data_IF_150634500408
#
_entry.id   IF_150634500408
#
_cell.length_a   1.000
_cell.length_b   1.000
_cell.length_c   1.000
_cell.angle_alpha   90.00
_cell.angle_beta   90.00
_cell.angle_gamma   90.00
#
_symmetry.space_group_name_H-M   'P 1'
#
loop_
_entity.id
_entity.type
_entity.pdbx_description
1 polymer ?
#
# COMPACT_ATOMS: atom_id res chain seq x y z
N UNK A 1 -4.28 -10.98 11.00
CA UNK A 1 -2.89 -10.83 10.81
C UNK A 1 -2.26 -10.38 12.04
N UNK A 2 -1.60 -10.85 13.01
CA UNK A 2 -1.60 -10.59 14.34
C UNK A 2 -0.08 -10.12 14.17
N UNK A 3 0.56 -9.01 13.43
CA UNK A 3 2.12 -8.61 13.39
C UNK A 3 1.85 -7.12 14.05
N UNK A 4 2.46 -6.64 14.66
CA UNK A 4 2.88 -5.15 15.27
C UNK A 4 4.43 -4.90 15.06
N UNK A 5 4.54 -3.62 14.98
CA UNK A 5 6.00 -2.83 15.02
C UNK A 5 5.76 -1.81 16.42
N UNK A 6 7.06 -2.81 16.90
CA UNK A 6 7.10 -1.66 18.04
C UNK A 6 8.20 -0.29 17.60
N UNK A 7 8.21 0.95 17.96
CA UNK A 7 8.90 1.99 16.96
C UNK A 7 9.75 2.59 18.31
N UNK A 8 10.89 1.85 18.41
CA UNK A 8 11.62 2.94 19.64
C UNK A 8 12.17 4.25 18.98
N UNK A 9 12.75 4.31 17.81
CA UNK A 9 12.83 5.40 17.24
C UNK A 9 12.50 5.63 15.59
N UNK A 10 11.50 6.22 14.56
CA UNK A 10 11.83 6.26 13.14
C UNK A 10 11.23 7.85 13.26
N UNK A 11 12.67 8.28 12.91
CA UNK A 11 12.65 10.13 12.23
C UNK A 11 12.49 10.83 13.85
N UNK A 12 10.85 11.47 13.64
CA UNK A 12 10.38 12.08 14.97
C UNK A 12 9.40 11.63 15.39
N UNK A 13 9.19 10.29 15.33
CA UNK A 13 8.50 9.18 15.74
C UNK A 13 9.12 8.54 17.14
N UNK A 14 8.93 8.48 18.64
CA UNK A 14 9.89 7.59 19.40
C UNK A 14 8.71 6.81 20.55
N UNK A 15 8.93 5.65 20.75
CA UNK A 15 8.34 4.78 21.79
C UNK A 15 6.91 4.77 21.21
N UNK A 16 6.56 4.58 20.02
CA UNK A 16 5.33 4.26 19.36
C UNK A 16 4.78 2.77 19.26
N UNK A 17 3.63 2.26 18.66
CA UNK A 17 3.11 0.88 18.44
C UNK A 17 2.00 1.15 18.01
N UNK A 18 2.17 0.07 16.21
CA UNK A 18 0.95 0.12 15.45
C UNK A 18 0.88 -1.32 14.95
N UNK A 19 -0.41 -1.65 14.92
CA UNK A 19 -0.74 -2.96 14.30
C UNK A 19 -0.99 -2.58 12.82
N UNK A 20 -0.58 -4.04 12.36
CA UNK A 20 -0.93 -3.98 10.98
C UNK A 20 -2.35 -4.85 10.52
N UNK A 21 -2.95 -3.63 10.19
CA UNK A 21 -4.07 -4.38 8.62
C UNK A 21 -3.96 -4.53 7.50
N UNK A 22 -5.88 -5.13 6.55
CA UNK A 22 -5.62 -5.49 5.61
C UNK A 22 -5.54 -4.14 4.60
N UNK A 23 -6.12 -2.43 5.24
CA UNK A 23 -5.97 -1.19 4.91
C UNK A 23 -5.39 -0.73 5.96
N UNK A 24 -4.60 -0.21 5.77
CA UNK A 24 -3.75 1.07 6.70
C UNK A 24 -4.60 2.20 6.02
N UNK A 25 -4.54 3.47 7.08
CA UNK A 25 -4.48 4.89 6.47
C UNK A 25 -3.77 5.51 7.72
N UNK A 26 -3.14 6.60 7.19
CA UNK A 26 -2.12 7.34 8.34
C UNK A 26 -2.50 8.90 7.54
N UNK A 27 -2.97 9.51 8.57
CA UNK A 27 -3.34 11.13 8.36
C UNK A 27 -2.56 11.83 9.58
N UNK A 28 -2.51 13.15 9.34
CA UNK A 28 -1.81 14.21 10.24
C UNK A 28 -1.27 14.91 9.49
N UNK A 29 -0.64 16.00 10.32
CA UNK A 29 -0.08 17.03 9.94
C UNK A 29 1.48 16.93 8.78
N UNK A 30 2.20 17.22 7.85
CA UNK A 30 2.87 16.79 7.30
C UNK A 30 4.70 17.30 7.81
N UNK A 31 5.63 15.54 7.57
CA UNK A 31 6.69 15.69 8.25
C UNK A 31 6.63 15.27 9.88
N UNK A 32 4.99 14.94 10.21
CA UNK A 32 5.09 13.68 11.29
C UNK A 32 5.51 12.35 11.34
N UNK A 33 6.38 11.65 10.12
CA UNK A 33 6.85 10.44 9.95
C UNK A 33 5.79 9.09 9.59
N UNK A 34 4.54 10.29 9.01
CA UNK A 34 3.30 8.81 8.30
C UNK A 34 4.22 8.16 7.37
N UNK A 35 4.93 8.66 6.13
CA UNK A 35 5.44 8.05 5.35
C UNK A 35 6.15 7.01 5.45
N UNK A 36 7.21 7.33 6.73
CA UNK A 36 8.31 6.88 7.45
C UNK A 36 7.61 5.34 7.89
N UNK A 37 6.47 5.56 8.58
CA UNK A 37 6.10 4.58 8.82
C UNK A 37 5.22 3.73 8.02
N UNK A 38 4.66 3.87 6.98
CA UNK A 38 4.29 3.33 5.95
C UNK A 38 5.26 2.53 5.56
N UNK A 39 6.21 2.89 4.89
CA UNK A 39 7.83 2.28 4.37
C UNK A 39 8.10 1.19 5.19
N UNK A 40 7.97 1.15 6.50
CA UNK A 40 8.25 -0.02 7.52
C UNK A 40 7.08 -1.61 7.46
N UNK A 41 5.78 -0.94 7.07
CA UNK A 41 4.98 -2.15 6.40
C UNK A 41 5.33 -2.38 4.61
N UNK A 42 5.95 -1.52 3.72
CA UNK A 42 6.23 -1.83 2.42
C UNK A 42 7.71 -2.78 3.11
N UNK A 43 8.55 -2.26 3.34
CA UNK A 43 9.56 -3.07 4.49
C UNK A 43 9.43 -4.25 4.48
N UNK A 44 8.44 -4.59 5.56
CA UNK A 44 8.14 -5.91 5.92
C UNK A 44 7.31 -6.89 4.56
N UNK A 45 6.46 -6.47 4.62
CA UNK A 45 5.81 -7.01 2.86
C UNK A 45 6.83 -7.46 1.86
N UNK A 46 8.02 -6.47 1.55
CA UNK A 46 8.81 -6.95 0.59
C UNK A 46 10.08 -7.74 1.15
N UNK A 47 10.58 -8.01 2.66
CA UNK A 47 11.06 -8.68 3.01
C UNK A 47 10.69 -10.01 2.99
N UNK A 48 9.59 -10.13 2.92
CA UNK A 48 8.82 -11.72 2.70
C UNK A 48 8.95 -12.23 1.22
N UNK A 49 9.41 -11.27 0.09
CA UNK A 49 9.29 -11.91 -1.04
C UNK A 49 10.77 -12.74 -1.83
N UNK A 50 10.44 -13.63 -2.13
CA UNK A 50 11.57 -14.50 -2.44
C UNK A 50 12.56 -13.54 -2.95
N UNK A 51 13.13 -12.54 -3.83
CA UNK A 51 13.85 -11.48 -3.74
C UNK A 51 14.15 -11.39 -2.65
N UNK A 52 14.13 -10.90 -1.52
CA UNK A 52 14.69 -10.56 -0.67
C UNK A 52 15.00 -11.57 0.37
N UNK A 53 14.23 -12.75 0.10
CA UNK A 53 14.35 -14.26 1.29
C UNK A 53 15.60 -14.86 0.38
N UNK A 54 16.20 -14.58 -0.90
CA UNK A 54 17.13 -14.91 -1.80
C UNK A 54 18.44 -14.32 -0.67
N UNK A 55 18.60 -12.88 0.07
CA UNK A 55 19.77 -12.10 0.48
C UNK A 55 19.50 -12.91 1.76
N UNK A 56 18.35 -12.98 2.58
CA UNK A 56 18.42 -13.87 3.57
C UNK A 56 19.21 -15.24 3.65
N UNK A 57 18.69 -16.31 3.27
CA UNK A 57 19.22 -17.70 2.50
C UNK A 57 20.79 -17.38 1.98
N UNK A 58 21.30 -16.53 1.38
CA UNK A 58 22.62 -16.53 1.13
C UNK A 58 23.34 -15.91 2.15
N UNK A 59 22.91 -15.31 3.07
CA UNK A 59 23.64 -14.86 4.07
C UNK A 59 23.46 -15.98 5.13
N UNK A 60 22.19 -16.89 5.49
CA UNK A 60 22.48 -18.39 5.97
C UNK A 60 22.96 -19.40 6.00
N UNK A 61 23.31 -19.17 3.95
CA UNK A 61 23.91 -20.48 3.49
C UNK A 61 25.50 -20.25 3.66
N UNK A 62 26.37 -21.20 4.67
CA UNK A 62 27.54 -21.03 4.31
C UNK A 62 27.63 -22.32 3.23
N UNK A 63 28.48 -21.88 2.23
CA UNK A 63 29.32 -22.63 0.73
C UNK A 63 28.67 -24.10 0.76
N UNK A 64 28.81 -24.56 1.97
CA UNK A 64 28.44 -26.49 1.84
C UNK A 64 26.99 -27.01 2.03
N UNK A 65 25.97 -26.02 2.32
CA UNK A 65 24.86 -26.32 2.86
C UNK A 65 23.99 -25.97 1.03
N UNK A 66 24.04 -27.40 -0.21
CA UNK A 66 23.39 -26.66 -1.12
C UNK A 66 22.09 -26.95 -1.38
N UNK A 67 21.45 -28.30 -0.72
CA UNK A 67 20.28 -28.59 -0.88
C UNK A 67 19.42 -28.48 0.52
N UNK A 68 19.88 -28.71 1.74
CA UNK A 68 18.99 -28.24 3.11
C UNK A 68 19.90 -27.19 3.91
N UNK A 69 18.73 -26.61 4.28
CA UNK A 69 19.42 -24.86 5.10
C UNK A 69 18.29 -25.66 6.43
N UNK A 70 18.73 -25.27 7.66
CA UNK A 70 17.45 -25.39 8.81
C UNK A 70 18.08 -23.83 9.26
N UNK A 71 17.49 -23.19 9.88
CA UNK A 71 16.83 -21.81 10.43
C UNK A 71 15.70 -21.97 11.60
N UNK A 72 15.65 -21.17 12.17
CA UNK A 72 14.81 -20.99 13.13
C UNK A 72 13.36 -19.44 12.40
N UNK A 73 12.55 -19.28 13.04
CA UNK A 73 11.87 -18.09 12.76
C UNK A 73 12.29 -16.80 13.06
N UNK A 74 12.98 -17.40 14.50
CA UNK A 74 13.93 -15.92 15.43
C UNK A 74 15.03 -15.70 14.38
N UNK A 75 15.43 -16.31 13.54
CA UNK A 75 16.61 -15.84 11.88
C UNK A 75 15.88 -14.79 11.39
N UNK A 76 15.45 -14.93 10.71
CA UNK A 76 14.03 -14.42 9.84
C UNK A 76 13.49 -13.06 10.18
N UNK A 77 13.08 -13.19 11.69
CA UNK A 77 12.76 -11.80 12.47
C UNK A 77 13.72 -10.97 13.08
N UNK A 78 15.31 -11.08 13.52
CA UNK A 78 16.44 -11.13 13.88
C UNK A 78 16.47 -9.94 12.72
N UNK A 79 16.98 -10.91 11.41
CA UNK A 79 17.34 -10.12 10.19
C UNK A 79 16.53 -9.22 9.75
N UNK A 80 15.52 -9.49 9.36
CA UNK A 80 14.32 -8.15 9.29
C UNK A 80 14.19 -6.91 10.20
N UNK A 81 14.54 -6.75 11.31
CA UNK A 81 14.83 -5.76 12.60
C UNK A 81 16.10 -5.12 11.95
N UNK A 82 16.82 -6.02 11.87
CA UNK A 82 18.68 -5.53 12.12
C UNK A 82 18.73 -4.77 10.40
N UNK A 83 18.03 -4.97 9.34
CA UNK A 83 17.93 -4.94 7.87
C UNK A 83 17.27 -3.40 7.70
N UNK A 84 16.40 -3.10 8.50
CA UNK A 84 15.20 -2.15 8.67
C UNK A 84 15.53 -0.49 8.25
N UNK A 85 16.21 -0.64 9.06
CA UNK A 85 17.50 0.79 8.76
C UNK A 85 18.21 0.78 7.64
N UNK A 86 18.74 -0.01 7.40
CA UNK A 86 19.79 -0.24 5.70
C UNK A 86 19.04 0.11 4.71
N UNK A 87 17.14 -0.72 4.81
CA UNK A 87 16.42 -0.90 3.90
C UNK A 87 16.01 0.57 3.41
N UNK A 88 15.29 1.43 4.57
CA UNK A 88 14.53 2.58 5.02
C UNK A 88 15.38 3.49 4.20
N UNK A 89 16.87 3.63 4.46
CA UNK A 89 17.62 4.41 4.17
C UNK A 89 18.13 4.48 2.41
N UNK A 90 18.03 2.75 2.17
CA UNK A 90 17.82 3.04 0.75
C UNK A 90 16.58 3.84 -0.05
N UNK A 91 15.40 3.23 1.01
CA UNK A 91 14.41 3.86 -0.22
C UNK A 91 14.34 5.10 0.00
N UNK A 92 14.72 5.78 1.31
CA UNK A 92 14.95 7.14 1.19
C UNK A 92 15.76 7.75 1.13
N UNK A 93 17.05 7.42 -0.16
CA UNK A 93 17.86 7.68 -1.00
C UNK A 93 19.18 8.17 0.66
N UNK A 94 18.86 8.46 2.10
CA UNK A 94 19.96 8.68 3.12
C UNK A 94 20.52 7.47 3.36
N UNK A 95 21.91 7.27 3.03
CA UNK A 95 22.85 5.77 3.54
C UNK A 95 22.72 6.07 5.62
N UNK A 96 22.77 7.16 5.61
CA UNK A 96 23.30 7.27 7.36
C UNK A 96 21.64 7.07 8.17
N UNK A 97 20.57 6.73 7.19
CA UNK A 97 19.19 6.65 8.06
C UNK A 97 19.61 5.92 9.44
N UNK A 98 19.17 6.10 10.27
CA UNK A 98 19.02 5.13 11.46
C UNK A 98 17.19 5.06 12.22
N UNK A 99 17.34 4.21 12.36
CA UNK A 99 16.12 3.69 12.98
C UNK A 99 15.99 2.43 13.71
N UNK A 100 15.30 2.56 15.00
CA UNK A 100 15.32 1.40 16.25
C UNK A 100 13.60 0.69 16.01
N UNK A 101 13.41 -0.63 15.53
CA UNK A 101 12.47 -1.16 15.52
C UNK A 101 12.39 -2.63 15.97
N UNK A 102 11.25 -3.19 16.26
CA UNK A 102 10.99 -4.47 16.36
C UNK A 102 9.85 -4.67 16.18
N UNK A 103 9.93 -5.92 14.99
CA UNK A 103 8.70 -6.54 14.34
C UNK A 103 8.12 -7.49 15.32
N UNK A 104 6.63 -7.73 15.29
CA UNK A 104 6.21 -8.90 16.45
C UNK A 104 5.10 -9.47 15.80
N UNK A 105 5.54 -11.03 15.83
CA UNK A 105 4.60 -11.73 14.72
C UNK A 105 3.86 -12.55 16.03
N UNK A 106 2.61 -12.33 16.66
CA UNK A 106 1.92 -12.65 17.50
C UNK A 106 1.31 -14.06 16.98
N UNK A 107 1.74 -14.76 18.33
CA UNK A 107 1.12 -16.54 17.79
C UNK A 107 2.16 -17.20 17.25
N UNK A 108 3.23 -16.53 16.29
CA UNK A 108 4.50 -17.32 15.72
C UNK A 108 5.65 -17.80 16.39
N UNK A 109 6.18 -18.35 17.53
CA UNK A 109 7.21 -19.52 18.07
C UNK A 109 8.55 -18.85 16.99
N UNK A 110 9.17 -17.91 17.92
CA UNK A 110 10.39 -17.57 17.95
C UNK A 110 11.56 -18.84 17.49
N UNK A 111 10.98 -20.03 18.08
CA UNK A 111 11.74 -21.14 18.11
C UNK A 111 11.06 -22.48 17.08
N UNK A 112 10.34 -21.84 16.07
CA UNK A 112 9.77 -22.74 15.19
C UNK A 112 10.93 -22.87 14.31
N UNK A 113 11.21 -24.00 14.17
CA UNK A 113 12.14 -24.79 12.77
C UNK A 113 11.82 -24.40 11.40
N UNK A 114 12.46 -23.81 10.80
CA UNK A 114 12.09 -23.66 9.10
C UNK A 114 13.15 -24.99 8.82
N UNK A 115 12.57 -25.75 8.27
CA UNK A 115 13.80 -27.16 7.77
C UNK A 115 13.31 -26.40 6.09
N UNK A 116 14.19 -25.99 5.08
CA UNK A 116 14.17 -26.10 3.99
C UNK A 116 15.28 -27.39 3.50
N UNK A 117 14.62 -28.12 2.66
CA UNK A 117 15.32 -29.30 2.15
C UNK A 117 14.60 -29.51 0.55
N UNK A 118 15.69 -29.64 -0.29
CA UNK A 118 15.14 -30.57 -1.88
C UNK A 118 15.12 -32.19 -1.35
N UNK A 119 13.59 -32.58 -1.56
CA UNK A 119 13.33 -33.69 -1.51
C UNK A 119 13.97 -34.31 -2.79
N UNK A 120 13.68 -35.97 -2.55
CA UNK A 120 13.90 -36.55 -4.01
C UNK A 120 12.29 -36.92 -4.30
N UNK A 121 12.37 -36.29 -5.30
CA UNK A 121 11.02 -36.92 -6.37
C UNK A 121 11.41 -37.44 -7.31
N UNK A 122 10.41 -38.61 -8.20
CA UNK A 122 10.88 -38.84 -9.32
C UNK A 122 11.40 -38.07 -9.97
N UNK A 123 12.24 -38.93 -10.96
CA UNK A 123 13.42 -37.75 -11.67
C UNK A 123 12.60 -37.97 -12.83
N UNK A 124 12.05 -38.93 -13.17
CA UNK A 124 10.58 -38.90 -14.39
C UNK A 124 10.27 -37.37 -14.44
N UNK A 125 10.67 -36.32 -15.21
CA UNK A 125 10.87 -35.15 -16.33
C UNK A 125 11.60 -33.82 -16.16
N UNK A 126 12.63 -33.88 -15.27
CA UNK A 126 13.42 -32.70 -15.10
C UNK A 126 12.86 -31.80 -14.32
N UNK A 127 12.34 -32.21 -13.25
CA UNK A 127 12.02 -31.08 -11.87
C UNK A 127 12.57 -31.63 -10.65
N UNK A 128 12.52 -30.90 -9.55
CA UNK A 128 12.78 -31.19 -8.41
C UNK A 128 11.68 -30.92 -7.28
N UNK A 129 11.55 -31.07 -6.07
CA UNK A 129 10.46 -30.88 -5.22
C UNK A 129 11.82 -30.15 -4.01
N UNK A 130 11.22 -29.19 -3.53
CA UNK A 130 11.59 -28.30 -2.19
C UNK A 130 10.52 -28.05 -1.42
N UNK A 131 10.92 -28.73 -0.40
CA UNK A 131 9.73 -27.91 0.67
C UNK A 131 10.29 -27.01 1.94
N UNK A 132 9.67 -27.02 2.66
CA UNK A 132 9.79 -26.34 3.98
C UNK A 132 8.75 -26.39 5.14
N UNK A 133 9.41 -27.44 6.13
CA UNK A 133 8.59 -28.23 7.33
C UNK A 133 7.23 -29.22 6.54
N UNK A 134 5.95 -28.57 6.24
CA UNK A 134 4.78 -29.55 5.64
C UNK A 134 4.47 -29.11 4.53
N UNK A 135 5.37 -28.01 4.42
CA UNK A 135 5.07 -27.60 2.54
C UNK A 135 6.29 -27.79 1.81
N UNK A 136 5.39 -28.14 0.19
CA UNK A 136 6.26 -28.01 -0.85
C UNK A 136 5.90 -27.59 -1.57
N UNK A 137 6.87 -27.69 -2.58
CA UNK A 137 6.62 -26.84 -4.24
C UNK A 137 7.41 -27.70 -5.25
N UNK A 138 6.85 -28.02 -6.21
CA UNK A 138 7.77 -28.34 -7.36
C UNK A 138 8.61 -27.47 -8.61
N UNK A 139 9.80 -27.74 -8.67
CA UNK A 139 10.45 -26.65 -9.79
C UNK A 139 11.10 -26.82 -10.63
N UNK A 140 11.42 -26.59 -11.88
CA UNK A 140 12.72 -26.91 -12.67
C UNK A 140 13.42 -27.44 -12.16
N UNK A 141 14.43 -28.34 -12.58
CA UNK A 141 15.73 -28.74 -11.84
C UNK A 141 17.13 -27.97 -12.24
N UNK A 142 17.03 -27.01 -13.62
CA UNK A 142 17.95 -26.32 -13.83
C UNK A 142 18.03 -24.70 -13.37
N UNK A 143 16.65 -24.74 -12.59
CA UNK A 143 17.01 -23.27 -11.72
C UNK A 143 17.67 -23.45 -10.39
N UNK A 144 18.38 -22.24 -9.86
CA UNK A 144 19.42 -21.95 -8.89
C UNK A 144 18.63 -22.58 -7.55
N UNK A 145 19.03 -23.67 -6.36
CA UNK A 145 18.47 -24.21 -5.45
C UNK A 145 18.02 -23.04 -3.94
N UNK A 146 19.16 -21.86 -4.20
CA UNK A 146 18.92 -20.83 -3.41
C UNK A 146 17.95 -20.09 -3.65
N UNK A 147 17.59 -19.71 -5.24
CA UNK A 147 16.30 -19.49 -5.62
C UNK A 147 15.23 -20.00 -5.52
N UNK A 148 15.00 -21.71 -5.78
CA UNK A 148 14.08 -22.47 -5.25
C UNK A 148 13.67 -22.22 -3.93
N UNK A 149 14.88 -22.11 -2.98
CA UNK A 149 14.52 -22.65 -1.43
C UNK A 149 13.71 -20.94 -1.22
N UNK A 150 14.05 -19.88 -1.80
CA UNK A 150 13.69 -18.54 -1.47
C UNK A 150 11.88 -18.80 -2.02
N UNK A 151 11.78 -19.12 -2.78
CA UNK A 151 10.36 -18.88 -3.22
C UNK A 151 9.37 -19.99 -2.52
N UNK A 152 9.53 -20.71 -2.00
CA UNK A 152 8.76 -22.08 -1.15
C UNK A 152 8.82 -21.56 0.50
N UNK A 153 9.92 -20.49 0.86
CA UNK A 153 10.01 -19.80 2.01
C UNK A 153 9.03 -18.56 1.81
N UNK A 154 8.69 -17.96 1.21
CA UNK A 154 8.63 -16.78 0.78
C UNK A 154 6.83 -17.38 0.66
N UNK A 155 6.38 -18.03 0.21
CA UNK A 155 4.82 -18.55 0.25
C UNK A 155 5.08 -19.60 1.63
N UNK A 156 5.48 -19.66 2.19
CA UNK A 156 5.36 -20.36 3.18
C UNK A 156 5.24 -19.23 4.76
N UNK A 157 5.84 -18.31 4.73
CA UNK A 157 6.40 -17.03 5.64
C UNK A 157 4.96 -16.22 5.04
N UNK A 158 4.28 -15.81 3.98
CA UNK A 158 3.52 -14.72 3.51
C UNK A 158 1.96 -15.62 4.24
N UNK A 159 1.78 -17.09 3.58
CA UNK A 159 1.14 -18.33 4.30
C UNK A 159 0.75 -18.08 6.29
N UNK A 160 1.60 -18.22 6.25
CA UNK A 160 1.83 -18.13 8.03
C UNK A 160 1.68 -16.63 8.78
N UNK A 161 2.26 -16.04 8.30
CA UNK A 161 2.46 -14.62 9.12
C UNK A 161 1.26 -13.99 8.54
N UNK A 162 0.62 -13.81 7.13
CA UNK A 162 -0.29 -12.66 6.72
C UNK A 162 -1.91 -13.55 6.23
N UNK A 163 -1.45 -14.93 6.27
CA UNK A 163 -2.66 -15.64 5.29
C UNK A 163 -2.95 -15.35 4.36
N UNK A 164 -1.97 -14.81 3.58
CA UNK A 164 -2.52 -14.77 1.79
C UNK A 164 -0.51 -15.38 1.47
N UNK A 165 -0.88 -15.67 0.17
CA UNK A 165 -0.28 -15.66 -0.75
C UNK A 165 0.28 -14.02 -1.34
N UNK A 166 1.60 -13.62 -0.46
CA UNK A 166 1.79 -12.40 -1.09
C UNK A 166 2.67 -12.62 -1.87
N UNK A 167 3.06 -11.89 -3.66
CA UNK A 167 3.37 -12.08 -4.32
C UNK A 167 4.14 -10.82 -4.87
N UNK A 168 3.85 -9.80 -4.94
CA UNK A 168 4.96 -8.48 -5.28
C UNK A 168 4.22 -7.28 -4.52
N UNK A 169 5.00 -6.21 -3.38
CA UNK A 169 4.20 -5.08 -3.31
C UNK A 169 4.18 -4.14 -4.24
N UNK A 170 3.84 -3.25 -4.38
CA UNK A 170 3.51 -1.99 -5.36
C UNK A 170 4.20 -0.55 -4.25
N UNK A 171 5.17 0.33 -4.77
CA UNK A 171 5.15 1.53 -4.20
C UNK A 171 5.01 2.62 -5.12
N UNK A 172 3.28 3.41 -4.95
CA UNK A 172 3.38 4.90 -5.34
C UNK A 172 3.49 5.95 -4.47
N UNK A 173 4.96 6.28 -4.94
CA UNK A 173 5.43 7.50 -3.84
C UNK A 173 5.10 8.74 -4.02
N UNK A 174 5.20 9.42 -2.85
CA UNK A 174 4.91 11.19 -3.65
C UNK A 174 5.11 11.41 -4.54
N UNK A 175 4.90 13.32 -5.39
CA UNK A 175 5.38 13.36 -6.41
C UNK A 175 5.86 12.69 -7.87
N UNK A 176 5.26 11.81 -7.89
CA UNK A 176 5.15 10.55 -8.78
C UNK A 176 4.89 10.91 -9.96
N UNK A 177 3.93 11.82 -10.33
CA UNK A 177 3.41 12.77 -11.91
C UNK A 177 5.01 13.10 -12.51
N UNK A 178 5.74 13.33 -11.65
CA UNK A 178 7.01 13.82 -11.98
C UNK A 178 7.45 12.93 -13.51
N UNK A 179 7.49 11.49 -13.08
CA UNK A 179 7.94 10.28 -14.07
C UNK A 179 7.16 10.03 -14.87
N UNK A 180 6.06 10.92 -14.96
CA UNK A 180 4.90 10.15 -15.88
C UNK A 180 5.61 10.74 -17.57
N UNK A 181 6.24 9.88 -18.30
CA UNK A 181 6.48 10.16 -19.75
C UNK A 181 8.13 10.32 -19.62
N UNK A 182 8.92 10.20 -18.59
CA UNK A 182 9.82 10.29 -18.57
C UNK A 182 10.51 8.99 -18.46
N UNK A 183 11.40 9.00 -19.15
CA UNK A 183 12.58 7.83 -19.50
C UNK A 183 13.80 8.42 -18.66
N UNK A 184 13.51 8.12 -16.87
CA UNK A 184 14.56 8.39 -16.17
C UNK A 184 15.06 7.09 -15.11
N UNK A 185 15.90 6.97 -14.69
CA UNK A 185 16.26 6.54 -13.28
C UNK A 185 16.59 7.62 -12.12
N UNK A 186 16.30 6.90 -11.25
CA UNK A 186 16.65 7.54 -9.72
C UNK A 186 17.29 6.78 -8.55
N UNK A 187 18.35 7.87 -8.30
CA UNK A 187 19.44 7.41 -7.13
C UNK A 187 18.60 6.64 -5.90
N UNK A 188 17.62 7.25 -5.83
CA UNK A 188 16.50 7.42 -4.14
C UNK A 188 15.91 5.61 -4.58
N UNK A 189 16.03 4.63 -4.01
CA UNK A 189 15.92 3.40 -3.79
C UNK A 189 13.40 3.46 -3.85
N UNK A 190 12.91 4.40 -3.59
CA UNK A 190 11.45 4.57 -3.38
C UNK A 190 10.82 4.72 -4.86
N UNK A 191 12.01 5.67 -5.81
CA UNK A 191 11.72 6.42 -6.79
C UNK A 191 12.23 5.01 -8.23
N UNK A 192 13.56 3.85 -7.57
CA UNK A 192 13.93 3.17 -8.53
C UNK A 192 12.69 2.08 -8.53
N UNK A 193 12.44 1.93 -7.44
CA UNK A 193 11.62 1.03 -7.47
C UNK A 193 9.96 0.65 -8.28
N UNK A 194 9.79 2.11 -7.96
CA UNK A 194 8.31 2.87 -8.78
C UNK A 194 8.93 2.69 -10.04
N UNK A 195 9.86 3.48 -10.89
CA UNK A 195 10.03 3.50 -11.67
C UNK A 195 10.03 1.89 -12.74
N UNK A 196 10.46 0.88 -11.89
CA UNK A 196 10.63 -0.38 -12.58
C UNK A 196 9.46 -1.05 -12.36
N UNK A 197 8.55 -0.87 -11.19
CA UNK A 197 7.27 -1.42 -11.26
C UNK A 197 6.31 -0.74 -12.65
N UNK A 198 6.52 0.66 -12.55
CA UNK A 198 5.59 1.56 -13.66
C UNK A 198 5.94 1.15 -15.06
N UNK A 199 6.90 0.53 -15.59
CA UNK A 199 7.51 -0.34 -16.37
C UNK A 199 6.54 -1.33 -16.72
N UNK A 200 6.46 -2.44 -15.97
CA UNK A 200 5.66 -3.32 -16.08
C UNK A 200 4.07 -3.29 -16.04
N UNK A 201 3.93 -2.08 -15.27
CA UNK A 201 2.68 -1.99 -14.86
C UNK A 201 1.85 -1.81 -17.02
N UNK A 202 2.81 -1.60 -17.83
CA UNK A 202 2.08 -0.95 -18.83
C UNK A 202 1.94 -1.99 -19.86
N UNK A 203 2.22 -3.09 -18.97
CA UNK A 203 1.89 -4.10 -20.08
C UNK A 203 0.95 -4.95 -19.05
N UNK A 204 -0.33 -5.86 -20.52
CA UNK A 204 -1.42 -6.01 -19.89
C UNK A 204 -0.83 -7.73 -18.99
N UNK A 205 -1.76 -7.69 -18.17
CA UNK A 205 -1.64 -9.09 -17.33
C UNK A 205 -1.92 -10.12 -18.41
N UNK A 206 -1.39 -11.51 -18.49
CA UNK A 206 -1.65 -12.61 -18.95
C UNK A 206 -3.13 -13.49 -18.31
N UNK A 207 -3.34 -13.51 -17.28
CA UNK A 207 -4.81 -14.11 -17.08
C UNK A 207 -5.60 -13.05 -17.18
N UNK A 208 -6.97 -13.68 -17.36
CA UNK A 208 -8.25 -12.72 -17.64
C UNK A 208 -9.05 -12.11 -16.45
N UNK A 209 -9.59 -11.05 -16.46
CA UNK A 209 -10.28 -10.82 -15.17
C UNK A 209 -11.89 -10.12 -15.16
N UNK A 210 -12.37 -10.81 -14.28
CA UNK A 210 -13.85 -10.84 -13.86
C UNK A 210 -14.02 -9.53 -13.48
N UNK A 211 -13.11 -8.18 -12.61
CA UNK A 211 -13.35 -7.28 -13.04
C UNK A 211 -13.31 -6.06 -13.35
N UNK A 212 -12.97 -6.41 -14.42
CA UNK A 212 -11.72 -5.41 -15.37
C UNK A 212 -12.75 -4.22 -15.68
N UNK A 213 -14.17 -4.65 -15.95
CA UNK A 213 -15.34 -3.97 -16.52
C UNK A 213 -15.65 -2.64 -15.26
N UNK A 214 -15.65 -3.44 -14.07
CA UNK A 214 -16.27 -2.34 -12.62
C UNK A 214 -14.56 -1.24 -13.11
N UNK A 215 -13.49 -1.21 -13.12
CA UNK A 215 -12.12 -0.63 -12.89
C UNK A 215 -12.21 0.25 -14.18
N UNK A 216 -12.56 -0.28 -15.43
CA UNK A 216 -12.53 0.26 -16.60
C UNK A 216 -13.93 1.94 -16.83
N UNK A 217 -15.05 1.14 -15.66
CA UNK A 217 -15.69 2.57 -15.78
C UNK A 217 -15.51 3.17 -15.15
N UNK A 218 -15.08 2.92 -14.15
CA UNK A 218 -14.31 3.88 -12.83
C UNK A 218 -12.98 4.88 -13.81
N UNK A 219 -12.05 4.36 -13.76
CA UNK A 219 -11.13 4.39 -14.52
C UNK A 219 -11.17 5.94 -15.72
N UNK A 220 -12.97 5.81 -16.85
CA UNK A 220 -13.53 6.20 -17.94
C UNK A 220 -13.95 7.93 -16.80
N UNK A 221 -14.45 7.68 -15.91
CA UNK A 221 -14.86 8.60 -15.13
C UNK A 221 -13.59 9.25 -14.56
N UNK A 222 -12.65 9.17 -14.30
CA UNK A 222 -11.29 9.72 -13.74
C UNK A 222 -10.81 10.58 -14.85
N UNK A 223 -10.37 9.99 -15.82
CA UNK A 223 -9.90 10.54 -17.22
C UNK A 223 -10.51 11.01 -18.21
N UNK A 224 -12.19 11.04 -17.76
CA UNK A 224 -12.86 11.74 -19.10
C UNK A 224 -12.48 10.60 -20.62
N UNK A 225 -12.65 9.67 -20.13
CA UNK A 225 -12.05 9.17 -21.45
C UNK A 225 -11.36 7.74 -21.62
N UNK A 226 -10.15 7.08 -22.03
CA UNK A 226 -9.36 5.88 -22.04
C UNK A 226 -8.17 6.07 -21.98
N UNK A 227 -7.21 5.33 -21.65
CA UNK A 227 -6.26 5.42 -21.12
C UNK A 227 -5.72 3.88 -22.65
N UNK A 228 -4.52 4.92 -23.74
CA UNK A 228 -4.13 3.97 -24.53
C UNK A 228 -2.62 3.83 -24.35
N UNK A 229 -2.39 2.67 -25.10
CA UNK A 229 -1.02 2.09 -24.73
C UNK A 229 -0.43 2.00 -26.67
N UNK A 230 0.49 2.69 -26.68
CA UNK A 230 0.95 2.82 -28.17
C UNK A 230 2.76 2.98 -28.22
N UNK A 231 3.35 1.45 -28.36
CA UNK A 231 4.79 1.65 -28.76
C UNK A 231 5.37 1.79 -27.11
N UNK A 232 5.13 1.65 -26.29
CA UNK A 232 5.48 1.62 -24.94
C UNK A 232 5.37 3.06 -24.30
N UNK A 233 4.25 4.20 -24.68
CA UNK A 233 4.09 5.43 -24.26
C UNK A 233 2.38 5.01 -24.17
N UNK A 234 2.01 5.88 -23.32
CA UNK A 234 1.08 6.00 -22.44
C UNK A 234 0.07 7.45 -22.96
N UNK A 235 -1.35 7.31 -23.58
CA UNK A 235 -2.34 8.40 -23.92
C UNK A 235 -3.59 8.17 -23.52
N UNK A 236 -4.20 9.26 -23.45
CA UNK A 236 -5.20 9.62 -22.93
C UNK A 236 -6.15 9.67 -24.13
N UNK A 237 -7.02 9.38 -24.63
CA UNK A 237 -8.05 9.15 -25.77
C UNK A 237 -9.67 9.60 -24.92
N UNK A 238 -9.77 11.06 -25.59
CA UNK A 238 -11.38 11.66 -25.36
C UNK A 238 -12.22 10.81 -25.80
N UNK A 239 -13.56 11.53 -25.11
CA UNK A 239 -15.01 10.74 -26.00
C UNK A 239 -14.74 11.77 -27.66
N UNK A 240 -14.46 13.29 -27.79
CA UNK A 240 -13.63 13.27 -29.13
C UNK A 240 -12.95 12.61 -30.45
N UNK A 241 -12.17 11.79 -30.07
CA UNK A 241 -11.40 11.10 -30.58
C UNK A 241 -9.74 11.53 -30.11
N UNK A 242 -9.83 12.84 -29.72
CA UNK A 242 -7.94 13.28 -29.10
C UNK A 242 -8.01 12.52 -28.54
N UNK A 243 -6.32 12.16 -28.98
CA UNK A 243 -5.14 11.40 -28.54
C UNK A 243 -4.09 12.07 -27.57
N UNK A 244 -4.39 12.35 -26.36
CA UNK A 244 -2.62 13.06 -25.74
C UNK A 244 -1.59 12.29 -25.05
N UNK A 245 -0.64 12.66 -24.95
CA UNK A 245 0.56 12.22 -24.36
C UNK A 245 -0.03 12.22 -22.80
N UNK A 246 0.06 11.60 -21.98
CA UNK A 246 0.10 11.77 -20.47
C UNK A 246 1.06 12.57 -20.20
N UNK A 247 1.77 12.46 -20.46
CA UNK A 247 3.03 13.67 -20.53
C UNK A 247 2.47 15.19 -20.38
N UNK A 248 1.34 15.26 -21.11
CA UNK A 248 0.80 16.32 -21.21
C UNK A 248 -0.65 16.28 -20.76
N UNK A 249 -1.25 15.19 -19.97
CA UNK A 249 -2.20 15.38 -19.41
C UNK A 249 -2.28 16.61 -17.93
N UNK A 250 -3.61 16.55 -17.32
CA UNK A 250 -3.91 17.19 -15.96
C UNK A 250 -2.70 16.72 -15.08
N UNK A 251 -2.18 17.12 -13.89
CA UNK A 251 -1.43 16.70 -12.84
C UNK A 251 -2.07 15.67 -12.26
N UNK A 252 -4.01 15.57 -12.04
CA UNK A 252 -4.23 14.82 -11.39
C UNK A 252 -4.18 13.40 -11.85
N UNK A 253 -4.26 13.36 -13.29
CA UNK A 253 -4.18 12.30 -14.49
C UNK A 253 -2.99 11.70 -14.32
N UNK A 254 -1.75 12.72 -14.00
CA UNK A 254 -0.89 12.26 -13.89
C UNK A 254 -0.45 10.93 -12.65
N UNK A 255 -1.04 11.84 -11.66
CA UNK A 255 -0.53 11.19 -10.01
C UNK A 255 -1.49 9.71 -10.05
N UNK A 256 -2.77 9.71 -10.31
CA UNK A 256 -3.36 8.35 -10.64
C UNK A 256 -2.94 7.70 -11.88
N UNK A 257 -2.04 7.89 -12.49
CA UNK A 257 -1.77 6.99 -13.82
C UNK A 257 -1.42 5.77 -13.38
N UNK A 258 0.07 5.62 -12.76
CA UNK A 258 0.41 4.06 -12.15
C UNK A 258 -0.45 3.07 -11.72
N UNK A 259 -1.21 3.78 -10.62
CA UNK A 259 -2.32 3.17 -10.13
C UNK A 259 -3.82 2.74 -11.40
N UNK A 260 -4.23 3.75 -12.43
CA UNK A 260 -5.26 3.33 -13.03
C UNK A 260 -4.68 1.98 -14.02
N UNK A 261 -3.33 2.04 -14.37
CA UNK A 261 -2.49 1.64 -15.13
C UNK A 261 -2.57 -0.26 -14.47
N UNK A 262 -2.06 -0.16 -13.68
CA UNK A 262 -2.38 -1.63 -12.53
C UNK A 262 -3.48 -2.28 -12.30
N UNK A 263 -4.83 -1.27 -12.29
CA UNK A 263 -6.22 -1.75 -12.66
C UNK A 263 -6.76 -2.11 -13.68
N UNK A 264 -6.20 -1.09 -14.94
CA UNK A 264 -6.71 -1.62 -16.39
C UNK A 264 -5.96 -2.77 -16.84
N UNK A 265 -4.65 -2.85 -16.61
CA UNK A 265 -3.80 -4.10 -16.99
C UNK A 265 -3.90 -5.32 -16.64
N UNK A 266 -5.29 -5.16 -15.16
CA UNK A 266 -4.91 -6.46 -14.58
C UNK A 266 -3.98 -6.46 -13.52
N UNK A 267 -2.91 -5.73 -13.38
CA UNK A 267 -1.71 -6.13 -12.54
C UNK A 267 -2.26 -6.40 -10.96
N UNK A 268 -3.29 -6.09 -10.20
CA UNK A 268 -3.98 -5.88 -9.13
C UNK A 268 -3.63 -7.21 -8.27
N UNK A 269 -3.35 -8.93 -9.60
CA UNK A 269 -3.09 -10.05 -8.91
C UNK A 269 -1.87 -10.19 -8.30
N UNK A 270 -1.34 -9.52 -9.19
CA UNK A 270 0.57 -9.64 -9.70
C UNK A 270 1.12 -9.01 -8.18
N UNK A 271 0.37 -7.52 -8.49
CA UNK A 271 0.82 -6.55 -7.12
C UNK A 271 -0.99 -6.68 -6.24
N UNK A 272 -0.03 -7.56 -5.14
CA UNK A 272 -1.30 -7.84 -3.92
C UNK A 272 -1.08 -6.96 -2.89
N UNK A 273 -0.07 -5.96 -2.85
CA UNK A 273 -0.31 -5.24 -2.31
C UNK A 273 0.67 -3.58 -2.52
N UNK A 274 -0.19 -2.66 -1.57
CA UNK A 274 0.39 -0.94 -2.36
C UNK A 274 0.52 -0.52 -1.39
N UNK A 275 1.70 0.51 -1.18
CA UNK A 275 2.07 1.58 -0.84
C UNK A 275 1.09 2.94 -1.39
N UNK A 276 0.41 3.50 -1.31
CA UNK A 276 0.02 4.64 -2.00
C UNK A 276 -0.09 5.78 -1.55
N UNK A 277 1.29 6.51 -1.30
CA UNK A 277 1.49 8.07 -0.96
C UNK A 277 0.75 9.26 -1.19
N UNK A 278 -0.13 9.78 -0.44
CA UNK A 278 -0.65 10.79 -0.74
C UNK A 278 -1.55 10.96 -2.18
N UNK A 279 -2.70 9.92 -2.31
CA UNK A 279 -3.51 9.74 -3.89
C UNK A 279 -4.12 10.96 -3.96
N UNK A 280 -4.58 11.66 -2.86
CA UNK A 280 -5.59 12.86 -3.47
C UNK A 280 -4.62 13.92 -4.36
N UNK A 281 -3.15 13.90 -4.15
CA UNK A 281 -2.41 15.26 -5.18
C UNK A 281 -2.76 15.10 -5.78
N UNK A 282 -3.40 16.81 -6.04
CA UNK A 282 -3.55 17.36 -7.05
C UNK A 282 -5.11 17.01 -7.75
N UNK A 283 -5.77 15.80 -7.29
CA UNK A 283 -7.06 15.22 -7.71
C UNK A 283 -8.29 16.05 -6.85
N UNK A 284 -9.10 16.31 -7.81
CA UNK A 284 -10.14 17.04 -7.27
C UNK A 284 -11.28 16.08 -6.34
N UNK A 285 -11.50 17.19 -5.34
CA UNK A 285 -12.23 15.99 -4.55
C UNK A 285 -13.52 15.11 -4.86
N UNK A 286 -14.36 15.20 -6.00
CA UNK A 286 -14.94 14.42 -6.51
C UNK A 286 -14.64 13.10 -6.88
N UNK A 287 -13.43 13.26 -7.23
CA UNK A 287 -12.55 12.31 -8.26
C UNK A 287 -11.80 11.43 -7.03
N UNK A 288 -11.46 12.03 -5.98
CA UNK A 288 -10.93 11.29 -4.74
C UNK A 288 -11.88 10.30 -4.29
N UNK A 289 -13.04 10.15 -4.20
CA UNK A 289 -14.06 9.15 -4.11
C UNK A 289 -14.24 7.58 -4.87
N UNK A 290 -14.04 8.00 -6.41
CA UNK A 290 -13.57 7.14 -7.14
C UNK A 290 -12.23 6.72 -6.75
N UNK A 291 -11.64 7.07 -6.26
CA UNK A 291 -10.22 6.56 -6.16
C UNK A 291 -10.06 5.87 -4.60
N UNK A 292 -10.81 6.30 -3.59
CA UNK A 292 -11.35 6.15 -2.42
C UNK A 292 -12.32 3.97 -3.18
N UNK A 293 -13.37 4.20 -3.83
CA UNK A 293 -13.63 3.47 -4.14
C UNK A 293 -12.99 2.33 -4.50
N UNK A 294 -12.32 2.25 -5.88
CA UNK A 294 -10.93 1.35 -5.95
C UNK A 294 -10.43 0.78 -4.89
N UNK A 295 -10.10 1.35 -4.41
CA UNK A 295 -8.94 0.98 -3.14
C UNK A 295 -9.70 0.21 -2.62
N UNK A 296 -10.63 0.70 -1.98
CA UNK A 296 -11.73 -0.70 -1.10
C UNK A 296 -12.15 -1.41 -1.72
N UNK A 297 -12.67 -1.64 -3.58
CA UNK A 297 -12.56 -2.64 -4.02
C UNK A 297 -11.39 -3.82 -4.05
N UNK A 298 -10.35 -3.31 -4.08
CA UNK A 298 -8.72 -3.72 -4.10
C UNK A 298 -8.74 -4.45 -2.82
N UNK A 299 -9.30 -3.57 -1.30
CA UNK A 299 -8.92 -4.21 -0.54
C UNK A 299 -10.31 -5.53 -0.31
N UNK A 300 -11.39 -5.34 -0.31
CA UNK A 300 -11.94 -6.52 -0.88
C UNK A 300 -11.80 -8.09 -1.44
N UNK A 301 -10.73 -8.09 -2.45
CA UNK A 301 -10.31 -8.56 -3.44
C UNK A 301 -9.00 -9.27 -2.55
N UNK A 302 -8.50 -8.63 -1.26
CA UNK A 302 -7.72 -9.37 -0.25
C UNK A 302 -5.78 -8.67 -0.48
N UNK A 303 -5.98 -7.58 -1.45
CA UNK A 303 -4.95 -6.39 -1.67
C UNK A 303 -4.85 -6.30 -0.76
N UNK A 304 -3.39 -5.68 0.17
CA UNK A 304 -3.16 -5.12 1.32
C UNK A 304 -2.64 -3.55 0.59
N UNK A 305 -3.39 -2.71 1.60
CA UNK A 305 -3.28 -1.42 1.35
C UNK A 305 -2.68 -0.57 2.36
N UNK A 306 -1.67 0.36 1.92
CA UNK A 306 -1.43 1.39 2.94
C UNK A 306 -1.14 2.86 2.37
N UNK A 307 -1.90 3.73 3.31
CA UNK A 307 -1.65 5.26 2.16
C UNK A 307 -1.75 6.31 3.34
N UNK A 308 -1.10 7.07 2.83
CA UNK A 308 -1.17 8.56 3.79
C UNK A 308 -1.66 9.21 2.97
N UNK A 309 -2.70 10.05 3.67
CA UNK A 309 -3.79 10.79 3.24
C UNK A 309 -3.62 12.30 4.39
N UNK A 310 -3.91 13.38 3.28
CA UNK A 310 -4.32 14.99 4.11
C UNK A 310 -6.10 15.05 3.82
N UNK A 311 -6.40 13.97 2.89
CA UNK A 311 -7.97 14.67 2.42
C UNK A 311 -8.96 14.21 3.65
N UNK A 312 -9.84 15.07 3.83
CA UNK A 312 -11.12 14.86 4.78
C UNK A 312 -12.20 14.40 3.25
N UNK A 313 -12.16 14.60 2.20
CA UNK A 313 -13.15 13.86 1.42
C UNK A 313 -13.02 12.52 1.11
N UNK A 314 -11.22 11.76 1.14
CA UNK A 314 -11.27 10.41 1.30
C UNK A 314 -11.37 10.08 2.21
N UNK A 315 -11.45 10.27 3.44
CA UNK A 315 -11.15 9.82 4.91
C UNK A 315 -13.27 9.88 4.93
N UNK A 316 -13.71 11.00 4.61
CA UNK A 316 -15.51 10.79 4.34
C UNK A 316 -16.00 9.98 3.65
N UNK A 317 -15.12 9.90 2.72
CA UNK A 317 -15.82 8.37 1.72
C UNK A 317 -15.44 7.15 2.38
N UNK A 318 -14.52 7.17 2.86
CA UNK A 318 -13.69 6.08 3.98
C UNK A 318 -15.13 5.25 5.03
N UNK A 319 -15.78 6.71 5.50
CA UNK A 319 -16.48 6.75 7.11
C UNK A 319 -17.65 5.95 6.01
N UNK A 320 -18.27 6.63 4.81
CA UNK A 320 -19.71 5.82 4.34
C UNK A 320 -19.08 4.46 4.14
N UNK A 321 -17.94 3.86 3.27
CA UNK A 321 -17.73 2.72 2.88
C UNK A 321 -17.80 1.86 4.59
N UNK A 322 -16.78 1.86 5.55
CA UNK A 322 -17.02 1.65 7.13
C UNK A 322 -18.72 1.20 7.21
N UNK A 323 -19.40 2.55 7.28
CA UNK A 323 -20.68 2.33 7.92
C UNK A 323 -21.85 1.20 6.87
N UNK A 324 -21.41 1.35 5.42
CA UNK A 324 -21.91 0.29 4.64
C UNK A 324 -21.80 -0.45 5.10
N UNK A 325 -20.35 -1.47 5.31
CA UNK A 325 -20.07 -2.58 5.81
C UNK A 325 -20.94 -2.67 7.59
N UNK A 326 -20.75 -1.89 8.19
CA UNK A 326 -21.59 -2.14 9.84
C UNK A 326 -23.19 -2.76 8.94
N UNK A 327 -24.02 -1.94 8.23
CA UNK A 327 -25.14 -2.07 7.38
C UNK A 327 -25.49 -3.62 6.96
N UNK A 328 -24.56 -3.69 6.15
CA UNK A 328 -24.28 -5.45 5.51
C UNK A 328 -24.32 -6.28 6.74
N UNK A 329 -23.46 -5.95 7.69
CA UNK A 329 -23.39 -7.24 8.89
C UNK A 329 -24.55 -6.70 9.63
N UNK A 330 -25.34 -6.15 9.62
CA UNK A 330 -26.70 -5.80 10.76
C UNK A 330 -27.93 -6.52 9.56
N UNK A 331 -27.75 -6.01 8.42
CA UNK A 331 -28.99 -6.25 7.70
C UNK A 331 -28.24 -6.57 5.67
N UNK A 332 -28.49 -7.80 5.79
CA UNK A 332 -27.54 -8.14 4.08
C UNK A 332 -28.87 -7.40 3.41
N UNK A 333 -30.06 -7.61 3.97
CA UNK A 333 -31.10 -7.42 2.88
C UNK A 333 -31.35 -5.88 3.01
N UNK A 334 -31.16 -5.27 3.81
CA UNK A 334 -31.41 -3.54 3.61
C UNK A 334 -30.09 -2.74 3.35
N UNK A 335 -29.14 -3.70 3.21
CA UNK A 335 -27.83 -3.24 2.32
C UNK A 335 -28.04 -3.29 0.68
N UNK A 336 -28.87 -4.80 0.22
CA UNK A 336 -29.37 -4.95 -1.03
C UNK A 336 -30.23 -3.64 -1.43
N UNK A 337 -31.40 -3.22 -0.34
CA UNK A 337 -32.01 -2.33 -1.08
C UNK A 337 -31.51 -0.63 -0.73
N UNK A 338 -30.37 -1.03 -0.25
CA UNK A 338 -29.87 0.17 -0.41
C UNK A 338 -28.95 0.45 -1.80
N UNK A 339 -28.33 -1.01 -1.70
CA UNK A 339 -27.62 -0.60 -3.00
C UNK A 339 -28.54 -0.44 -4.74
N UNK A 340 -29.72 -1.12 -4.27
CA UNK A 340 -30.67 -1.12 -5.59
C UNK A 340 -31.11 0.59 -6.11
N UNK A 341 -31.64 0.76 -4.64
CA UNK A 341 -31.75 2.70 -5.00
C UNK A 341 -31.26 3.11 -5.09
N UNK A 342 -29.46 3.00 -4.82
CA UNK A 342 -28.74 4.11 -4.87
C UNK A 342 -27.28 3.53 -5.90
N UNK A 343 -28.29 2.43 -7.08
CA UNK A 343 -27.16 1.93 -7.92
C UNK A 343 -25.52 2.00 -7.51
N UNK A 344 -25.38 1.82 -5.86
CA UNK A 344 -24.07 1.43 -5.46
C UNK A 344 -23.88 0.05 -5.74
N UNK A 345 -22.73 -0.23 -5.77
CA UNK A 345 -21.96 -1.49 -6.13
C UNK A 345 -21.72 -2.35 -4.73
N UNK A 346 -22.81 -3.75 -4.97
CA UNK A 346 -22.28 -4.53 -3.55
C UNK A 346 -21.29 -5.19 -3.05
N UNK A 347 -20.41 -4.66 -3.96
CA UNK A 347 -18.92 -4.46 -3.65
C UNK A 347 -18.16 -3.60 -2.85
N UNK A 348 -19.14 -2.72 -2.67
CA UNK A 348 -17.92 -1.41 -2.24
C UNK A 348 -18.67 -1.44 -0.90
N UNK A 349 -17.63 -1.99 0.39
CA UNK A 349 -17.74 -1.40 1.37
C UNK A 349 -16.62 -1.86 2.27
N UNK A 350 -16.64 -1.39 3.39
CA UNK A 350 -15.12 -2.02 4.14
C UNK A 350 -15.90 -2.51 5.65
N UNK A 351 -14.61 -3.06 6.27
CA UNK A 351 -15.46 -3.34 7.38
C UNK A 351 -14.30 -3.11 8.60
N UNK A 352 -14.75 -2.66 10.14
CA UNK A 352 -13.71 -2.42 11.13
C UNK A 352 -12.63 -3.69 11.05
N UNK A 353 -12.63 -4.74 10.87
CA UNK A 353 -11.30 -5.94 11.10
C UNK A 353 -10.45 -5.86 9.56
N UNK A 354 -10.86 -4.94 8.50
CA UNK A 354 -9.96 -4.82 7.71
C UNK A 354 -9.08 -3.37 7.71
N UNK A 355 -9.85 -1.96 8.38
CA UNK A 355 -9.08 -0.99 8.55
C UNK A 355 -8.04 -0.66 9.55
N UNK A 356 -7.23 -0.02 9.91
CA UNK A 356 -6.54 0.13 10.62
C UNK A 356 -6.14 1.93 10.41
N UNK A 357 -6.56 2.87 11.22
CA UNK A 357 -6.51 4.19 11.04
C UNK A 357 -5.76 4.85 12.19
N UNK A 358 -4.73 5.43 11.74
CA UNK A 358 -3.79 6.55 12.92
C UNK A 358 -3.38 7.67 12.20
N UNK A 359 -4.15 8.59 13.62
CA UNK A 359 -3.14 10.03 13.49
C UNK A 359 -2.31 10.49 13.98
N UNK A 360 -1.15 10.75 13.44
CA UNK A 360 -0.46 11.67 13.80
C UNK A 360 -0.38 12.73 14.14
N UNK A 361 -0.05 13.66 15.57
CA UNK A 361 -0.08 14.76 16.10
C UNK A 361 1.44 15.26 16.79
N UNK A 362 1.44 16.23 17.01
CA UNK A 362 2.53 16.93 17.57
C UNK A 362 2.13 16.68 18.88
N UNK A 363 2.20 16.65 20.30
CA UNK A 363 1.88 16.60 21.78
C UNK A 363 3.15 16.82 22.47
N UNK A 364 3.34 18.29 22.77
CA UNK A 364 4.34 18.09 24.07
C UNK A 364 6.09 18.15 23.42
N UNK A 365 6.09 18.98 22.12
CA UNK A 365 7.02 18.71 21.08
C UNK A 365 7.34 17.16 20.79
N UNK A 366 6.55 16.49 20.86
CA UNK A 366 6.30 14.57 20.58
C UNK A 366 5.74 14.36 19.33
N UNK A 367 6.03 13.72 18.87
CA UNK A 367 4.72 12.82 17.97
C UNK A 367 4.47 11.68 18.45
N UNK A 368 3.22 11.96 18.63
CA UNK A 368 2.15 11.08 18.92
C UNK A 368 1.81 9.96 17.90
N UNK A 369 1.51 8.92 17.74
CA UNK A 369 0.74 8.32 16.51
C UNK A 369 -0.72 7.40 17.36
N UNK A 370 -2.07 8.18 17.48
CA UNK A 370 -3.24 7.95 17.90
C UNK A 370 -3.70 7.00 16.98
N UNK A 371 -4.05 5.74 17.45
CA UNK A 371 -5.20 4.93 17.04
C UNK A 371 -6.74 5.68 16.85
N UNK A 372 -6.72 5.69 15.53
CA UNK A 372 -8.50 6.62 15.74
C UNK A 372 -9.60 5.07 15.84
N UNK A 373 -10.67 5.41 16.43
CA UNK A 373 -11.75 4.36 17.41
C UNK A 373 -12.50 4.01 15.61
N UNK A 374 -12.66 3.15 15.07
CA UNK A 374 -14.03 3.23 13.77
C UNK A 374 -15.13 3.01 14.17
N UNK A 375 -15.64 2.81 15.50
CA UNK A 375 -16.88 2.91 15.84
C UNK A 375 -17.84 4.23 15.53
N UNK A 376 -17.10 5.49 16.20
CA UNK A 376 -17.44 6.46 15.41
C UNK A 376 -17.54 7.26 14.83
N UNK A 377 -16.64 6.28 13.51
CA UNK A 377 -15.86 7.00 12.19
C UNK A 377 -14.41 7.85 12.33
N UNK A 378 -13.81 7.98 11.09
CA UNK A 378 -12.72 8.83 11.47
C UNK A 378 -13.02 10.08 11.43
N UNK A 379 -12.53 10.63 12.54
CA UNK A 379 -12.42 12.06 12.58
C UNK A 379 -11.65 12.88 11.48
N UNK A 380 -12.28 14.20 11.44
CA UNK A 380 -11.92 15.15 10.34
C UNK A 380 -10.66 16.08 11.08
N UNK A 381 -10.23 15.85 12.02
CA UNK A 381 -9.50 16.64 12.87
C UNK A 381 -8.51 17.53 12.90
N UNK A 382 -7.54 17.26 11.52
CA UNK A 382 -6.94 18.27 10.38
C UNK A 382 -7.31 19.38 10.11
N UNK A 383 -8.63 19.39 9.50
CA UNK A 383 -9.31 20.33 8.95
C UNK A 383 -10.02 20.86 10.10
N UNK A 384 -10.99 20.14 11.07
CA UNK A 384 -11.80 21.01 11.71
C UNK A 384 -11.07 22.08 12.70
N UNK A 385 -10.18 22.21 13.04
CA UNK A 385 -8.85 22.93 13.41
C UNK A 385 -8.32 23.86 13.31
N UNK A 386 -7.78 24.05 11.84
CA UNK A 386 -8.02 25.19 10.84
C UNK A 386 -8.89 25.98 10.53
N UNK A 387 -9.95 25.26 10.59
CA UNK A 387 -11.48 26.01 9.93
C UNK A 387 -11.92 26.74 11.07
N UNK A 388 -11.77 26.17 12.08
CA UNK A 388 -11.84 26.88 13.15
C UNK A 388 -11.03 27.99 13.35
N UNK A 389 -9.42 28.34 13.42
CA UNK A 389 -8.78 28.94 13.60
C UNK A 389 -9.20 30.41 12.54
N UNK A 390 -9.40 30.10 11.41
CA UNK A 390 -9.36 30.51 10.06
C UNK A 390 -10.91 31.92 10.49
N UNK A 391 -12.26 30.44 11.20
CA UNK A 391 -13.48 31.29 10.81
C UNK A 391 -12.75 32.48 12.04
N UNK A 392 -12.36 32.05 13.37
CA UNK A 392 -12.17 32.98 14.74
C UNK A 392 -11.30 34.31 14.08
N UNK A 393 -9.96 33.84 13.18
CA UNK A 393 -9.67 35.17 12.58
C UNK A 393 -10.31 35.75 11.91
N UNK A 394 -11.31 35.32 10.76
CA UNK A 394 -12.42 35.98 10.00
C UNK A 394 -13.36 36.89 11.11
N UNK A 395 -13.93 36.20 12.01
CA UNK A 395 -14.44 37.18 12.99
C UNK A 395 -13.90 38.22 13.42
N UNK A 396 -12.50 38.10 14.25
CA UNK A 396 -11.80 39.30 14.49
C UNK A 396 -11.37 40.84 13.27
N UNK A 397 -10.97 39.97 12.14
CA UNK A 397 -11.07 40.77 10.88
C UNK A 397 -12.19 41.97 10.44
N UNK A 398 -13.23 41.11 10.74
CA UNK A 398 -14.06 41.48 10.38
C UNK A 398 -15.12 42.78 11.41
N UNK A 399 -14.33 42.44 12.61
CA UNK A 399 -14.88 42.81 14.27
C UNK A 399 -14.06 44.73 13.98
N UNK A 400 -12.90 44.07 13.35
CA UNK A 400 -11.71 45.21 12.57
C UNK A 400 -12.02 46.35 11.69
N UNK A 401 -12.46 45.28 10.81
CA UNK A 401 -13.24 46.32 9.36
C UNK A 401 -14.08 47.10 9.76
N UNK A 402 -15.47 46.43 10.56
CA UNK A 402 -16.75 47.31 11.35
C UNK A 402 -16.46 48.82 11.88
N UNK A 403 -15.01 48.74 12.67
CA UNK A 403 -14.27 49.61 13.43
C UNK A 403 -13.86 50.82 12.53
N UNK A 404 -13.85 50.29 11.18
CA UNK A 404 -12.98 51.20 10.39
C UNK A 404 -13.82 51.77 9.17
N UNK A 405 -15.26 51.36 9.62
CA UNK A 405 -16.45 51.69 8.66
C UNK A 405 -16.43 50.86 7.31
N UNK A 406 -15.14 49.79 7.24
CA UNK A 406 -14.96 49.14 6.09
C UNK A 406 -16.17 48.69 5.97
N UNK A 407 -17.31 48.24 4.40
CA UNK A 407 -18.11 47.85 4.67
C UNK A 407 -17.63 46.45 3.26
N UNK A 408 -17.50 45.25 3.67
CA UNK A 408 -17.15 44.40 3.34
C UNK A 408 -18.12 43.16 2.62
N UNK A 409 -18.30 42.63 1.75
CA UNK A 409 -19.21 41.21 1.56
C UNK A 409 -18.10 39.88 1.43
N UNK A 410 -16.71 39.83 2.30
CA UNK A 410 -15.56 38.95 1.88
C UNK A 410 -15.94 38.31 3.30
#
# INVERSE_FOLDING_TARGET
MNIRVIIDKLGPIQNSEIEFKPFLVYTGESGLGKSYTALLWYNLLTAMTSERLSEFIRMKSNGSQKDELTLKFKDFRTWLNQNTSAYLGYLLGNTNFDCAVNYVFEGIDDEMGLLLRRQNYDLVNGFCRYAVNEASMIFPEDMDSKVMMSIILSSYLTDKCLGIALIQPLILPPARAAFMGANTTSPIGMYRDFLQQLDDLKTPSRIAVADNQFYANYIAKLVDGKIVLENGSVFLQFASGELIPVSAAASSVKELMPFLLMLQNGKNRQYNSLLFEEPEAHVHPKKQFLVMDMLARCCNKGMLIQMTTHSDYMLGRMNQLLLLGKIKQASEASFGQFCEAHLHNKNLYLTDHQVGAYYFKREEGKVVIEKQDLAEGLPFSSFEQTVKDQMDLSADISEVAEQLGIVSNL
#
